data_IF_453273252005
#
_entry.id   IF_453273252005
#
_cell.length_a   1.000
_cell.length_b   1.000
_cell.length_c   1.000
_cell.angle_alpha   90.00
_cell.angle_beta   90.00
_cell.angle_gamma   90.00
#
_symmetry.space_group_name_H-M   'P 1'
#
loop_
_entity.id
_entity.type
_entity.pdbx_description
1 polymer ?
#
# COMPACT_ATOMS: atom_id res chain seq x y z
N UNK A 1 -15.50 -1.35 -0.25
CA UNK A 1 -15.81 -0.59 -1.64
C UNK A 1 -15.82 -1.38 -3.02
N UNK A 2 -16.60 -1.05 -3.62
CA UNK A 2 -17.02 -1.81 -5.00
C UNK A 2 -16.59 -0.92 -6.36
N UNK A 3 -16.13 0.72 -5.84
CA UNK A 3 -16.03 1.51 -7.28
C UNK A 3 -14.56 1.93 -6.53
N UNK A 4 -13.46 2.23 -7.73
CA UNK A 4 -12.28 2.90 -7.68
C UNK A 4 -11.96 4.13 -7.33
N UNK A 5 -13.15 5.02 -7.62
CA UNK A 5 -13.50 6.12 -7.13
C UNK A 5 -13.14 6.23 -6.01
N UNK A 6 -14.34 5.67 -5.27
CA UNK A 6 -14.89 5.41 -4.40
C UNK A 6 -13.21 5.00 -2.78
N UNK A 7 -12.46 3.93 -3.40
CA UNK A 7 -11.36 3.42 -3.00
C UNK A 7 -10.53 4.81 -2.88
N UNK A 8 -10.30 5.80 -3.98
CA UNK A 8 -9.23 6.62 -4.20
C UNK A 8 -9.82 7.84 -2.71
N UNK A 9 -11.05 8.13 -2.87
CA UNK A 9 -11.40 8.92 -2.19
C UNK A 9 -11.23 8.36 -0.55
N UNK A 10 -11.82 7.20 -0.28
CA UNK A 10 -11.13 6.45 1.32
C UNK A 10 -9.66 7.34 1.35
N UNK A 11 -9.20 6.96 0.78
CA UNK A 11 -7.63 6.52 1.04
C UNK A 11 -6.83 7.92 1.59
N UNK A 12 -7.69 9.15 0.54
CA UNK A 12 -7.29 10.63 0.38
C UNK A 12 -7.99 11.12 1.58
N UNK A 13 -8.96 11.02 1.99
CA UNK A 13 -9.67 11.07 3.54
C UNK A 13 -9.39 10.72 4.20
N UNK A 14 -8.07 9.36 4.57
CA UNK A 14 -7.75 8.75 5.60
C UNK A 14 -5.92 9.86 5.61
N UNK A 15 -5.38 9.81 4.98
CA UNK A 15 -4.06 10.37 4.53
C UNK A 15 -3.64 11.78 4.74
N UNK A 16 -5.00 12.51 4.19
CA UNK A 16 -5.16 14.05 4.85
C UNK A 16 -4.91 14.51 6.87
N UNK A 17 -5.93 13.70 7.03
CA UNK A 17 -6.25 13.68 8.38
C UNK A 17 -4.97 12.93 8.78
N UNK A 18 -4.22 11.81 8.89
CA UNK A 18 -2.69 11.32 9.10
C UNK A 18 -1.99 12.56 9.30
N UNK A 19 -1.44 13.03 8.07
CA UNK A 19 -0.32 14.44 7.69
C UNK A 19 -0.95 15.10 8.92
N UNK A 20 -2.12 15.82 9.03
CA UNK A 20 -2.24 16.40 10.14
C UNK A 20 -1.91 15.75 11.31
N UNK A 21 -2.62 14.53 11.65
CA UNK A 21 -2.14 13.96 13.17
C UNK A 21 -0.53 13.73 13.61
N UNK A 22 0.09 13.57 12.52
CA UNK A 22 0.96 13.67 12.00
C UNK A 22 2.26 14.33 13.02
N UNK A 23 1.31 15.92 13.08
CA UNK A 23 2.27 16.92 13.12
C UNK A 23 1.36 18.17 14.23
N UNK A 24 0.28 16.91 14.95
CA UNK A 24 -0.48 17.36 15.80
C UNK A 24 0.31 18.05 17.38
N UNK A 25 1.49 17.41 17.73
CA UNK A 25 2.66 18.02 18.36
C UNK A 25 3.59 19.41 17.84
N UNK A 26 2.85 20.44 17.47
CA UNK A 26 3.27 21.92 16.77
C UNK A 26 5.02 22.38 17.59
N UNK A 27 5.28 22.35 18.82
CA UNK A 27 6.14 21.98 19.58
C UNK A 27 7.48 21.35 19.28
N UNK A 28 6.77 20.05 18.59
CA UNK A 28 8.36 19.09 18.26
C UNK A 28 8.46 19.01 16.76
N UNK A 29 9.88 19.92 16.32
CA UNK A 29 10.63 19.62 15.48
C UNK A 29 10.19 18.35 14.50
N UNK A 30 10.74 17.21 14.91
CA UNK A 30 10.54 16.27 14.82
C UNK A 30 9.51 16.03 14.22
N UNK A 31 7.83 16.19 14.95
CA UNK A 31 6.29 15.92 14.83
C UNK A 31 6.16 17.06 13.51
N UNK A 32 6.56 17.86 13.25
CA UNK A 32 6.67 18.79 12.12
C UNK A 32 7.32 18.22 11.01
N UNK A 33 8.29 17.77 11.57
CA UNK A 33 9.33 17.51 9.80
C UNK A 33 8.22 16.44 8.86
N UNK A 34 7.87 15.23 10.08
CA UNK A 34 7.02 13.99 9.77
C UNK A 34 6.01 14.00 9.22
N UNK A 35 5.16 15.37 9.66
CA UNK A 35 4.04 15.82 8.98
C UNK A 35 4.54 16.06 7.67
N UNK A 36 5.11 17.08 7.20
CA UNK A 36 5.69 17.67 6.33
C UNK A 36 6.14 16.35 5.20
N UNK A 37 6.97 15.47 5.20
CA UNK A 37 7.33 14.40 4.86
C UNK A 37 6.75 13.21 4.29
N UNK A 38 5.66 13.12 5.04
CA UNK A 38 4.73 12.40 5.16
C UNK A 38 3.76 12.93 3.74
N UNK A 39 3.21 14.58 4.52
CA UNK A 39 2.26 15.12 2.91
C UNK A 39 3.08 14.34 2.02
N UNK A 40 4.14 14.89 1.70
CA UNK A 40 5.03 15.69 0.18
C UNK A 40 5.19 13.99 -0.54
N UNK A 41 5.32 12.92 0.48
CA UNK A 41 5.70 11.84 -0.36
C UNK A 41 4.26 11.05 -1.08
N UNK A 42 3.40 11.17 0.52
CA UNK A 42 2.11 10.68 0.11
C UNK A 42 1.34 11.45 -0.60
N UNK A 43 1.02 12.89 -0.80
CA UNK A 43 0.28 13.15 -2.07
C UNK A 43 1.19 12.89 -3.37
N UNK A 44 2.56 12.17 -3.56
CA UNK A 44 2.93 12.06 -4.70
C UNK A 44 2.67 10.90 -4.92
N UNK A 45 2.32 9.83 -4.21
CA UNK A 45 2.13 8.07 -4.04
C UNK A 45 0.72 8.52 -4.47
N UNK A 46 -0.42 9.38 -4.42
CA UNK A 46 -1.35 9.94 -4.40
C UNK A 46 -1.74 9.86 -6.08
N UNK A 47 -0.76 10.93 -6.23
CA UNK A 47 -0.72 10.74 -8.12
C UNK A 47 -0.59 9.74 -8.43
N UNK A 48 0.09 8.73 -8.25
CA UNK A 48 0.11 7.58 -8.98
C UNK A 48 -0.69 7.13 -8.93
N UNK A 49 -1.14 6.59 -7.70
CA UNK A 49 -2.63 5.95 -7.45
C UNK A 49 -3.96 6.53 -8.66
N UNK A 50 -4.04 7.70 -8.56
CA UNK A 50 -5.04 8.61 -9.48
C UNK A 50 -4.51 8.18 -11.04
N UNK A 51 -3.40 8.38 -11.07
CA UNK A 51 -3.31 8.45 -12.77
C UNK A 51 -3.36 6.40 -13.04
N UNK A 52 -2.59 5.70 -12.02
CA UNK A 52 -3.19 4.27 -12.39
C UNK A 52 -5.13 4.34 -12.66
N UNK A 53 -5.80 4.58 -12.04
CA UNK A 53 -7.21 4.38 -11.40
C UNK A 53 -7.91 5.04 -13.30
N UNK A 54 -6.99 6.33 -13.66
CA UNK A 54 -7.38 7.30 -14.71
C UNK A 54 -6.78 6.04 -16.42
N UNK A 55 -6.49 5.40 -15.88
CA UNK A 55 -5.78 4.54 -17.57
C UNK A 55 -6.45 3.30 -17.20
N UNK A 56 -7.15 2.52 -16.15
CA UNK A 56 -7.64 1.72 -15.76
C UNK A 56 -9.52 2.52 -16.54
N UNK A 57 -9.85 3.20 -16.01
CA UNK A 57 -10.80 3.60 -17.01
C UNK A 57 -10.99 4.04 -17.86
N UNK A 58 -9.49 4.41 -18.60
CA UNK A 58 -9.54 4.81 -19.96
C UNK A 58 -10.04 3.30 -21.15
N UNK A 59 -9.54 2.29 -20.17
CA UNK A 59 -9.12 1.08 -20.64
C UNK A 59 -10.71 0.34 -20.78
N UNK A 60 -11.26 0.61 -19.61
CA UNK A 60 -12.32 -0.63 -19.70
C UNK A 60 -13.96 0.39 -19.24
N UNK A 61 -13.85 2.01 -19.68
CA UNK A 61 -14.72 2.83 -19.49
C UNK A 61 -15.65 2.80 -18.03
N UNK A 62 -15.18 2.02 -16.88
CA UNK A 62 -15.73 1.61 -15.94
C UNK A 62 -15.28 1.68 -14.35
N UNK A 63 -15.60 2.13 -13.18
CA UNK A 63 -15.08 2.25 -11.83
C UNK A 63 -15.02 1.50 -11.35
N UNK A 64 -16.51 0.67 -11.37
CA UNK A 64 -16.96 -0.92 -10.76
C UNK A 64 -15.89 -1.86 -10.87
N UNK A 65 -15.56 -2.62 -9.40
CA UNK A 65 -14.49 -3.76 -9.81
C UNK A 65 -14.90 -5.02 -10.17
N UNK A 66 -16.05 -4.94 -10.23
CA UNK A 66 -16.38 -6.19 -10.54
C UNK A 66 -17.07 -6.18 -11.98
N UNK A 67 -17.52 -5.05 -12.94
CA UNK A 67 -17.45 -4.55 -14.54
C UNK A 67 -16.10 -4.79 -14.83
N UNK A 68 -15.22 -3.98 -14.21
CA UNK A 68 -13.77 -4.47 -14.43
C UNK A 68 -13.12 -5.48 -14.20
N UNK A 69 -13.48 -6.42 -13.14
CA UNK A 69 -12.90 -7.86 -12.78
C UNK A 69 -13.62 -8.96 -14.48
N UNK A 70 -14.93 -8.74 -14.71
CA UNK A 70 -15.55 -9.18 -15.35
C UNK A 70 -14.72 -8.69 -17.02
N UNK A 71 -14.43 -7.82 -17.53
CA UNK A 71 -13.82 -7.52 -18.71
C UNK A 71 -12.50 -8.18 -19.07
N UNK A 72 -11.81 -7.73 -18.25
CA UNK A 72 -10.35 -8.45 -17.79
C UNK A 72 -10.58 -10.48 -18.32
N UNK A 73 -11.76 -10.83 -17.62
CA UNK A 73 -11.42 -12.30 -17.93
C UNK A 73 -12.11 -12.47 -19.32
N UNK A 74 -12.92 -11.60 -20.00
CA UNK A 74 -13.64 -11.81 -21.39
C UNK A 74 -12.49 -11.25 -22.56
N UNK A 75 -12.05 -10.23 -22.39
CA UNK A 75 -11.26 -9.24 -22.86
C UNK A 75 -9.71 -9.28 -22.90
N UNK A 76 -8.85 -10.11 -22.60
CA UNK A 76 -7.90 -10.02 -22.25
C UNK A 76 -6.97 -9.96 -23.29
N UNK A 77 -6.74 -10.30 -23.81
CA UNK A 77 -6.29 -10.16 -25.35
C UNK A 77 -6.47 -9.14 -26.24
N UNK A 78 -7.41 -8.34 -25.62
CA UNK A 78 -7.90 -6.80 -26.17
C UNK A 78 -7.49 -5.38 -25.18
N UNK A 79 -7.16 -6.48 -24.20
CA UNK A 79 -6.52 -4.88 -23.15
C UNK A 79 -5.25 -4.17 -23.57
N UNK A 80 -5.51 -2.28 -23.90
CA UNK A 80 -4.79 -1.53 -24.16
C UNK A 80 -3.04 -1.47 -23.49
N UNK A 81 -2.11 -1.60 -23.75
CA UNK A 81 -0.80 -1.59 -23.30
C UNK A 81 -1.11 -0.71 -21.81
N UNK A 82 -2.05 0.81 -21.81
CA UNK A 82 -1.59 1.38 -21.33
C UNK A 82 -2.45 0.96 -19.71
N UNK A 83 -3.50 -0.08 -20.00
CA UNK A 83 -4.01 -0.71 -18.86
C UNK A 83 -3.25 -1.55 -17.70
N UNK A 84 -2.34 -2.07 -18.88
CA UNK A 84 -0.67 -3.15 -17.62
C UNK A 84 0.05 -1.60 -17.11
N UNK A 85 0.07 -0.53 -17.49
CA UNK A 85 0.78 0.55 -16.81
C UNK A 85 -0.12 1.01 -15.78
N UNK A 86 -1.26 1.08 -16.20
CA UNK A 86 -2.13 1.59 -14.98
C UNK A 86 -2.37 0.51 -13.62
N UNK A 87 -2.42 -0.66 -14.04
CA UNK A 87 -1.90 -1.43 -13.10
C UNK A 87 -0.74 -1.30 -12.10
N UNK A 88 0.17 -1.11 -13.10
CA UNK A 88 1.38 -1.07 -12.31
C UNK A 88 1.69 0.47 -11.30
N UNK A 89 1.45 1.36 -11.69
CA UNK A 89 0.88 2.98 -11.36
C UNK A 89 0.37 2.70 -9.93
N UNK A 90 -1.07 1.93 -10.23
CA UNK A 90 -1.82 1.30 -8.79
C UNK A 90 -0.81 0.62 -7.66
N UNK A 91 0.18 -0.03 -8.21
CA UNK A 91 0.70 -1.51 -7.02
C UNK A 91 1.49 0.02 -6.62
N UNK A 92 2.45 0.49 -7.10
CA UNK A 92 3.29 1.87 -6.60
C UNK A 92 2.40 2.40 -5.81
N UNK A 93 1.43 2.97 -6.05
CA UNK A 93 0.40 4.08 -4.83
C UNK A 93 0.04 3.18 -3.93
N UNK A 94 -0.42 1.78 -4.27
CA UNK A 94 -0.56 1.04 -2.85
C UNK A 94 1.01 0.27 -2.23
N UNK A 95 1.39 0.24 -2.72
CA UNK A 95 2.91 -0.10 -2.45
C UNK A 95 3.63 0.75 -1.20
N UNK A 96 3.21 1.36 -1.54
CA UNK A 96 3.87 3.43 -0.92
C UNK A 96 2.64 3.00 0.60
N UNK A 97 1.35 2.78 0.60
CA UNK A 97 0.54 2.80 1.39
C UNK A 97 0.43 1.67 2.80
N UNK A 98 1.00 0.67 1.50
CA UNK A 98 1.62 -0.27 2.67
C UNK A 98 2.65 -0.36 3.40
N UNK A 99 3.85 0.26 3.06
CA UNK A 99 5.18 0.69 3.52
C UNK A 99 6.04 -0.64 2.81
N UNK A 100 6.08 -1.02 1.61
CA UNK A 100 6.60 -1.77 0.72
C UNK A 100 7.96 -0.89 0.36
N UNK A 101 9.16 -2.15 0.50
CA UNK A 101 10.11 -2.05 -0.40
C UNK A 101 9.96 -1.58 -1.82
N UNK A 102 10.37 -0.55 -2.97
CA UNK A 102 11.22 0.77 -2.37
C UNK A 102 10.80 1.57 -1.59
N UNK A 103 9.49 1.63 -1.39
CA UNK A 103 8.60 2.72 -1.33
C UNK A 103 7.99 2.75 0.25
N UNK A 104 8.95 2.38 1.14
CA UNK A 104 8.74 2.41 2.88
C UNK A 104 9.53 3.56 3.00
N UNK A 105 10.24 4.81 2.80
CA UNK A 105 11.41 5.88 3.12
C UNK A 105 10.46 6.61 4.26
N UNK A 106 9.09 6.59 3.95
CA UNK A 106 8.32 7.62 4.85
C UNK A 106 8.13 6.81 6.11
N UNK A 107 7.88 6.12 6.22
CA UNK A 107 7.44 5.43 7.42
C UNK A 107 8.57 5.14 8.59
N UNK A 108 10.10 5.07 8.45
CA UNK A 108 10.64 5.17 9.75
C UNK A 108 10.25 6.31 10.38
N UNK A 109 10.65 7.71 9.56
CA UNK A 109 10.86 9.09 9.83
C UNK A 109 9.53 9.25 10.24
N UNK A 110 8.33 9.33 10.03
CA UNK A 110 7.24 9.32 10.28
C UNK A 110 6.54 9.31 11.41
N UNK A 111 6.92 7.32 12.05
CA UNK A 111 6.66 6.34 12.70
C UNK A 111 7.63 6.92 14.25
N UNK A 112 8.62 7.23 13.92
CA UNK A 112 9.61 7.79 15.04
C UNK A 112 9.32 9.68 15.80
N UNK A 113 8.73 10.56 14.27
CA UNK A 113 8.64 12.01 14.58
C UNK A 113 7.04 12.25 15.01
N UNK A 114 5.98 11.47 15.02
CA UNK A 114 4.65 11.38 15.17
C UNK A 114 4.91 10.86 16.45
N UNK A 115 3.13 11.49 17.39
CA UNK A 115 2.62 11.21 18.63
C UNK A 115 3.33 9.63 18.84
N UNK A 116 3.29 8.87 19.84
CA UNK A 116 3.36 7.44 19.50
C UNK A 116 1.58 7.23 20.09
N UNK A 117 0.39 7.82 19.83
CA UNK A 117 -0.70 7.23 19.70
C UNK A 117 -0.93 7.65 18.40
N UNK A 118 -0.58 8.36 17.81
CA UNK A 118 -1.09 8.58 16.19
C UNK A 118 -0.26 7.57 15.62
N UNK A 119 0.99 7.01 15.76
CA UNK A 119 2.34 6.05 15.75
C UNK A 119 1.71 4.65 15.48
N UNK A 120 1.05 4.11 16.52
CA UNK A 120 0.28 2.81 16.74
C UNK A 120 -1.14 2.66 15.94
N UNK A 121 -1.93 3.64 15.85
CA UNK A 121 -2.67 3.62 14.70
C UNK A 121 -2.38 4.10 13.16
N UNK A 122 -1.20 4.33 12.89
CA UNK A 122 -0.91 4.28 11.67
C UNK A 122 -0.33 2.63 11.23
N UNK A 123 0.53 2.15 12.23
CA UNK A 123 1.19 0.75 12.33
C UNK A 123 0.10 -0.29 12.29
N UNK A 124 -1.38 0.05 12.96
CA UNK A 124 -2.25 -1.23 13.09
C UNK A 124 -3.32 -1.28 11.92
N UNK A 125 -4.05 0.16 12.38
CA UNK A 125 -5.61 0.03 11.62
C UNK A 125 -5.58 0.44 10.40
N UNK A 126 -5.01 1.34 9.79
CA UNK A 126 -4.45 2.33 8.78
C UNK A 126 -3.58 0.98 7.86
N UNK A 127 -2.77 0.46 8.25
CA UNK A 127 -2.30 -0.70 7.14
C UNK A 127 -3.14 -2.02 7.17
N UNK A 128 -3.81 -2.25 8.60
CA UNK A 128 -4.74 -3.36 8.03
C UNK A 128 -5.65 -3.03 6.78
N UNK A 129 -6.01 -1.79 6.50
CA UNK A 129 -7.49 -1.14 5.98
C UNK A 129 -6.67 -0.80 4.57
N UNK A 130 -5.80 -0.58 4.10
CA UNK A 130 -4.63 -0.74 3.25
C UNK A 130 -3.87 -2.02 2.52
N UNK A 131 -3.82 -2.92 3.66
CA UNK A 131 -3.20 -4.03 3.08
C UNK A 131 -4.91 -4.96 2.73
N UNK A 132 -5.98 -4.42 2.95
CA UNK A 132 -7.05 -5.48 2.43
C UNK A 132 -7.77 -4.41 1.32
N UNK A 133 -7.43 -2.70 0.93
CA UNK A 133 -7.72 -2.78 -0.45
C UNK A 133 -6.57 -3.25 -1.19
N UNK A 134 -5.43 -3.38 -0.65
CA UNK A 134 -4.63 -3.83 -1.44
C UNK A 134 -5.05 -5.54 -2.45
N UNK A 135 -5.67 -5.83 -1.06
CA UNK A 135 -5.94 -7.62 -1.18
C UNK A 135 -7.18 -7.46 -2.15
N UNK A 136 -7.85 -6.28 -2.17
CA UNK A 136 -9.33 -6.15 -3.09
C UNK A 136 -8.83 -6.26 -4.32
N UNK A 137 -8.15 -5.60 -4.86
CA UNK A 137 -7.66 -5.46 -5.82
C UNK A 137 -7.03 -5.78 -6.52
N UNK A 138 -5.44 -6.26 -6.09
CA UNK A 138 -5.02 -7.46 -6.75
C UNK A 138 -4.99 -9.11 -6.83
N UNK A 139 -5.34 -9.29 -5.92
CA UNK A 139 -6.12 -10.81 -5.77
C UNK A 139 -7.58 -11.26 -6.26
N UNK A 140 -8.34 -10.04 -6.14
CA UNK A 140 -10.06 -10.29 -6.34
C UNK A 140 -10.08 -9.44 -8.14
N UNK A 141 -9.78 -8.22 -8.16
CA UNK A 141 -10.28 -7.11 -9.59
C UNK A 141 -9.12 -8.17 -10.42
N UNK A 142 -8.27 -7.54 -10.38
CA UNK A 142 -6.86 -8.05 -11.18
C UNK A 142 -6.83 -9.14 -11.36
N UNK A 143 -7.16 -9.92 -10.24
CA UNK A 143 -6.81 -11.51 -10.82
C UNK A 143 -6.09 -12.21 -11.69
N UNK A 144 -7.29 -11.98 -13.13
CA UNK A 144 -6.97 -12.61 -14.49
C UNK A 144 -5.74 -12.20 -14.86
N UNK A 145 -5.45 -10.40 -14.52
CA UNK A 145 -4.41 -10.06 -15.16
C UNK A 145 -2.40 -9.84 -14.21
N UNK A 146 -2.56 -10.56 -13.21
CA UNK A 146 -1.93 -10.45 -12.12
C UNK A 146 -0.50 -11.05 -12.38
N UNK A 147 -0.62 -12.41 -13.23
CA UNK A 147 0.63 -12.74 -13.57
C UNK A 147 1.40 -11.68 -14.94
N UNK A 148 1.01 -10.63 -15.09
CA UNK A 148 2.02 -9.50 -15.54
C UNK A 148 2.78 -8.69 -14.46
N UNK A 149 2.19 -8.98 -13.21
CA UNK A 149 3.01 -8.03 -12.28
C UNK A 149 3.19 -9.01 -10.84
N UNK A 150 3.10 -10.51 -11.38
CA UNK A 150 3.71 -11.21 -10.47
C UNK A 150 5.28 -10.96 -9.57
N UNK A 151 5.88 -10.72 -11.04
CA UNK A 151 7.37 -11.03 -10.79
C UNK A 151 7.58 -9.61 -10.18
N UNK A 152 7.06 -8.20 -10.42
CA UNK A 152 7.05 -7.07 -9.67
C UNK A 152 6.93 -7.40 -7.95
N UNK A 153 6.33 -8.43 -7.84
CA UNK A 153 5.40 -8.14 -6.66
C UNK A 153 6.36 -9.09 -5.44
N UNK A 154 6.81 -10.37 -6.67
CA UNK A 154 8.19 -11.45 -5.75
C UNK A 154 9.12 -10.24 -5.28
N UNK A 155 9.34 -9.02 -6.54
CA UNK A 155 10.55 -8.45 -5.95
C UNK A 155 10.51 -7.27 -4.59
N UNK A 156 9.14 -6.97 -4.83
CA UNK A 156 8.46 -5.85 -3.36
C UNK A 156 8.81 -6.99 -2.29
N UNK A 157 8.55 -8.39 -2.43
CA UNK A 157 8.63 -9.09 -1.17
C UNK A 157 10.13 -9.13 -1.22
N UNK A 158 10.56 -9.64 -1.72
CA UNK A 158 12.15 -10.06 -1.56
C UNK A 158 12.90 -8.99 -1.07
N UNK A 159 12.71 -7.63 -1.14
CA UNK A 159 13.52 -6.15 -1.14
C UNK A 159 13.03 -6.00 0.40
N UNK A 160 11.59 -5.92 0.72
CA UNK A 160 11.06 -5.81 1.71
C UNK A 160 11.15 -6.40 3.04
N UNK A 161 11.34 -7.77 2.52
CA UNK A 161 12.18 -8.73 3.63
C UNK A 161 13.55 -8.53 4.20
N UNK A 162 13.81 -8.18 2.95
CA UNK A 162 16.15 -8.29 3.12
C UNK A 162 15.98 -7.00 4.18
N UNK A 163 15.52 -5.88 2.80
CA UNK A 163 15.72 -4.57 3.78
C UNK A 163 15.31 -4.22 5.07
N UNK A 164 14.40 -3.79 5.34
CA UNK A 164 13.58 -4.08 6.73
C UNK A 164 14.32 -4.76 7.91
N UNK A 165 14.36 -5.90 7.80
CA UNK A 165 15.35 -7.24 8.40
C UNK A 165 16.41 -6.63 8.67
N UNK A 166 17.78 -6.72 7.77
CA UNK A 166 18.49 -6.09 8.06
C UNK A 166 18.99 -4.54 8.55
N UNK A 167 18.05 -3.33 8.50
CA UNK A 167 17.82 -2.54 8.85
C UNK A 167 17.75 -2.13 9.74
N UNK A 168 16.68 -3.08 10.63
CA UNK A 168 16.43 -3.30 12.08
C UNK A 168 17.49 -3.33 12.91
N UNK A 169 18.07 -4.60 12.70
CA UNK A 169 18.73 -4.36 13.69
C UNK A 169 19.92 -3.49 13.74
N UNK A 170 20.11 -2.44 12.61
CA UNK A 170 21.14 -1.34 13.42
C UNK A 170 20.56 -0.52 13.74
N UNK A 171 19.04 -0.40 14.14
CA UNK A 171 18.71 1.01 14.90
C UNK A 171 18.91 1.00 16.12
N UNK A 172 18.88 2.28 16.43
CA UNK A 172 19.39 2.86 18.11
C UNK A 172 18.12 3.40 19.03
N UNK A 173 16.94 3.41 18.06
CA UNK A 173 15.79 3.78 18.79
C UNK A 173 14.64 2.88 18.15
N UNK A 174 13.83 2.43 19.58
CA UNK A 174 13.27 1.82 19.99
C UNK A 174 11.79 1.71 18.99
N UNK A 175 11.14 2.67 18.50
CA UNK A 175 10.38 3.28 17.77
C UNK A 175 10.48 3.26 16.43
N UNK A 176 11.71 3.27 15.48
CA UNK A 176 12.55 2.97 14.75
C UNK A 176 13.00 2.17 14.37
N UNK A 177 13.07 1.34 14.89
CA UNK A 177 13.72 -0.77 14.69
C UNK A 177 11.78 -1.10 15.18
N UNK A 178 10.74 -0.70 15.59
CA UNK A 178 9.58 -1.25 15.47
C UNK A 178 8.58 -0.44 14.19
N UNK A 179 9.41 0.05 13.68
CA UNK A 179 8.58 1.00 12.24
C UNK A 179 9.39 -0.10 10.99
N UNK A 180 11.15 -0.56 11.18
CA UNK A 180 11.18 -1.34 10.49
C UNK A 180 10.92 -3.24 10.40
N UNK A 181 10.46 -3.46 12.05
CA UNK A 181 9.81 -4.46 12.27
C UNK A 181 7.89 -4.34 11.63
N UNK A 182 7.64 -3.77 11.49
CA UNK A 182 6.11 -3.16 10.47
C UNK A 182 6.40 -3.42 9.49
N UNK A 183 7.24 -2.84 8.87
CA UNK A 183 7.52 -3.08 7.40
C UNK A 183 7.68 -4.44 6.35
N UNK A 184 8.89 -5.36 7.92
CA UNK A 184 8.68 -6.65 7.62
C UNK A 184 7.61 -7.20 7.52
N UNK A 185 6.63 -6.69 8.86
CA UNK A 185 5.22 -7.78 8.46
C UNK A 185 4.59 -7.65 7.16
N UNK A 186 4.60 -6.73 6.64
CA UNK A 186 4.50 -6.63 4.99
C UNK A 186 4.64 -7.11 4.28
N UNK A 187 6.20 -7.46 4.04
CA UNK A 187 6.74 -8.95 3.51
C UNK A 187 6.39 -9.93 3.43
N UNK A 188 6.18 -10.44 4.80
CA UNK A 188 5.34 -11.69 4.92
C UNK A 188 3.47 -11.70 4.56
N UNK A 189 3.23 -10.86 4.68
CA UNK A 189 1.73 -10.52 4.20
C UNK A 189 2.00 -10.70 2.51
N UNK A 190 2.55 -9.99 2.22
CA UNK A 190 2.73 -10.32 0.95
C UNK A 190 3.19 -11.29 -0.06
N UNK A 191 3.59 -12.10 0.80
CA UNK A 191 4.31 -13.45 0.42
C UNK A 191 2.80 -14.63 0.40
N UNK A 192 1.83 -14.02 1.37
CA UNK A 192 0.80 -14.46 0.86
C UNK A 192 -0.28 -14.75 -0.11
N UNK A 193 -0.07 -13.45 -0.86
CA UNK A 193 -0.94 -13.18 -1.89
C UNK A 193 -0.05 -13.99 -3.48
N UNK A 194 0.94 -14.67 -3.14
CA UNK A 194 1.80 -15.63 -4.24
C UNK A 194 1.11 -16.99 -3.61
N UNK A 195 0.48 -17.31 -2.89
CA UNK A 195 0.09 -18.60 -2.79
C UNK A 195 -0.74 -19.26 -3.40
N UNK A 196 -1.89 -18.52 -4.19
CA UNK A 196 -2.92 -18.82 -4.69
C UNK A 196 -3.76 -19.49 -4.20
N UNK A 197 -5.11 -19.22 -4.11
CA UNK A 197 -5.82 -20.46 -3.16
C UNK A 197 -6.65 -19.90 -1.85
N UNK A 198 -7.48 -20.33 -1.50
CA UNK A 198 -7.83 -20.48 0.12
C UNK A 198 -6.92 -20.22 0.73
N UNK A 199 -5.60 -20.28 1.02
CA UNK A 199 -4.85 -20.06 2.02
C UNK A 199 -4.32 -18.40 2.40
N UNK A 200 -4.32 -17.71 1.33
CA UNK A 200 -3.64 -16.49 1.13
C UNK A 200 -4.95 -15.46 2.35
N UNK A 201 -6.47 -16.08 2.15
CA UNK A 201 -6.79 -15.00 3.50
C UNK A 201 -6.81 -15.43 4.61
N UNK A 202 -6.92 -17.08 5.05
CA UNK A 202 -6.42 -17.49 6.33
C UNK A 202 -5.14 -16.49 6.76
N UNK A 203 -3.66 -16.93 5.92
CA UNK A 203 -2.50 -15.96 6.57
C UNK A 203 -2.87 -14.59 5.99
N UNK A 204 -3.46 -13.86 5.26
CA UNK A 204 -3.80 -12.28 5.53
C UNK A 204 -4.28 -12.28 6.76
N UNK A 205 -5.58 -12.95 7.30
CA UNK A 205 -6.11 -12.34 8.83
C UNK A 205 -5.54 -12.94 9.75
N UNK A 206 -4.50 -13.80 9.99
CA UNK A 206 -3.49 -14.27 11.00
C UNK A 206 -2.62 -13.40 11.28
N UNK A 207 -1.98 -12.69 10.43
CA UNK A 207 -1.32 -11.24 9.92
C UNK A 207 -1.84 -9.87 10.49
N UNK A 208 -3.45 -10.02 10.60
CA UNK A 208 -4.03 -9.01 10.50
C UNK A 208 -4.51 -8.65 12.56
N UNK A 209 -4.18 -10.28 12.91
CA UNK A 209 -4.61 -10.63 14.32
C UNK A 209 -3.58 -10.91 15.25
N UNK A 210 -2.10 -10.86 14.62
CA UNK A 210 -1.17 -11.12 15.30
C UNK A 210 -0.42 -9.83 14.94
#
# INVERSE_FOLDING_TARGET
FHNMAMLFLGIEILSISLYVLAGSNKESFLSNEAAFKYFIMGSFASGFLLMGIALIYGATASFDIGEISQRIQHDQARLPAFFYVGMILMLIGMAFKISAVPFHFWAPDVYTGSPTVVTAFMATVVKIAAVGAFYRLFAQTFFSAVEYITIIIQILIVLTLIVSNVTAVYQTSIKRMLAYSSIAHVGYILLAFLSGGTGPQGVVFYYLLS
#
